data_IF_350638169129
#
_entry.id   IF_350638169129
#
_cell.length_a   1.000
_cell.length_b   1.000
_cell.length_c   1.000
_cell.angle_alpha   90.00
_cell.angle_beta   90.00
_cell.angle_gamma   90.00
#
_symmetry.space_group_name_H-M   'P 1'
#
loop_
_entity.id
_entity.type
_entity.pdbx_description
1 polymer ?
#
# COMPACT_ATOMS: atom_id res chain seq x y z
N UNK A 1 14.77 -43.35 -6.36
CA UNK A 1 14.37 -42.35 -6.14
C UNK A 1 13.26 -41.85 -6.32
N UNK A 2 12.43 -41.74 -7.77
CA UNK A 2 11.22 -41.25 -8.20
C UNK A 2 10.51 -41.98 -7.21
N UNK A 3 9.91 -43.16 -6.66
CA UNK A 3 8.87 -43.87 -6.55
C UNK A 3 8.98 -43.44 -4.93
N UNK A 4 10.20 -43.62 -4.43
CA UNK A 4 10.42 -42.72 -2.71
C UNK A 4 9.92 -40.81 -2.60
N UNK A 5 10.10 -40.33 -3.57
CA UNK A 5 9.42 -38.91 -3.73
C UNK A 5 8.10 -38.97 -4.19
N UNK A 6 7.37 -39.77 -4.96
CA UNK A 6 5.96 -40.01 -5.45
C UNK A 6 5.28 -40.43 -4.00
N UNK A 7 5.54 -41.60 -3.07
CA UNK A 7 5.03 -41.89 -1.96
C UNK A 7 5.21 -40.45 -0.89
N UNK A 8 6.60 -40.24 -0.71
CA UNK A 8 6.23 -38.57 0.46
C UNK A 8 5.18 -37.43 -0.27
N UNK A 9 5.34 -37.80 -1.73
CA UNK A 9 3.99 -36.57 -1.71
C UNK A 9 2.84 -37.02 -1.52
N UNK A 10 2.70 -38.48 -1.81
CA UNK A 10 1.32 -39.05 -1.80
C UNK A 10 0.67 -38.68 -0.13
N UNK A 11 1.59 -38.79 0.59
CA UNK A 11 1.72 -39.02 2.18
C UNK A 11 1.31 -37.54 2.57
N UNK A 12 1.67 -36.51 1.89
CA UNK A 12 1.29 -34.75 2.39
C UNK A 12 -0.09 -35.42 1.44
N UNK A 13 -0.06 -35.21 0.82
CA UNK A 13 -1.79 -35.05 0.19
C UNK A 13 -2.91 -35.73 1.12
N UNK A 14 -2.54 -37.02 1.44
CA UNK A 14 -3.38 -37.86 2.22
C UNK A 14 -3.31 -36.97 3.68
N UNK A 15 -2.28 -36.72 4.69
CA UNK A 15 -2.63 -35.56 5.59
C UNK A 15 -3.13 -34.18 5.55
N UNK A 16 -2.52 -33.80 4.08
CA UNK A 16 -3.63 -32.55 3.62
C UNK A 16 -4.95 -32.61 3.69
N UNK A 17 -5.68 -34.34 2.73
CA UNK A 17 -6.96 -33.72 2.71
C UNK A 17 -7.70 -34.37 3.64
N UNK A 18 -6.75 -35.15 4.93
CA UNK A 18 -7.77 -35.32 6.52
C UNK A 18 -7.67 -34.04 7.15
N UNK A 19 -6.55 -33.30 7.39
CA UNK A 19 -6.78 -32.28 7.78
C UNK A 19 -8.07 -31.47 7.41
N UNK A 20 -8.27 -31.31 6.10
CA UNK A 20 -9.36 -30.98 5.61
C UNK A 20 -10.81 -31.38 5.73
N UNK A 21 -10.76 -32.40 5.37
CA UNK A 21 -12.18 -33.15 6.22
C UNK A 21 -12.30 -33.11 7.67
N UNK A 22 -10.97 -33.28 8.98
CA UNK A 22 -11.52 -32.73 10.53
C UNK A 22 -11.87 -31.55 10.38
N UNK A 23 -11.27 -30.34 9.40
CA UNK A 23 -12.23 -29.18 9.74
C UNK A 23 -13.40 -29.03 9.38
N UNK A 24 -13.97 -30.05 7.89
CA UNK A 24 -15.43 -29.79 7.72
C UNK A 24 -16.40 -30.29 8.83
N UNK A 25 -15.79 -31.09 9.40
CA UNK A 25 -16.87 -31.71 11.25
C UNK A 25 -17.17 -30.34 11.83
N UNK A 26 -15.80 -29.14 11.46
CA UNK A 26 -16.18 -27.88 12.88
C UNK A 26 -16.27 -27.03 12.22
N UNK A 27 -17.26 -26.52 11.81
CA UNK A 27 -16.75 -25.14 10.47
C UNK A 27 -16.79 -23.73 11.13
N UNK A 28 -17.05 -23.99 12.50
CA UNK A 28 -16.29 -22.57 13.55
C UNK A 28 -15.07 -22.94 13.54
N UNK A 29 -14.54 -23.79 13.67
CA UNK A 29 -12.51 -24.07 14.10
C UNK A 29 -11.94 -23.21 12.23
N UNK A 30 -12.24 -23.15 11.57
CA UNK A 30 -12.02 -23.00 10.42
C UNK A 30 -11.82 -21.42 9.77
N UNK A 31 -13.09 -20.97 10.15
CA UNK A 31 -12.92 -19.22 10.48
C UNK A 31 -11.49 -18.80 11.65
N UNK A 32 -11.83 -19.26 12.59
CA UNK A 32 -10.44 -19.01 13.86
C UNK A 32 -9.30 -19.39 13.38
N UNK A 33 -9.13 -20.78 12.51
CA UNK A 33 -7.91 -21.16 11.34
C UNK A 33 -7.05 -20.14 11.12
N UNK A 34 -8.51 -19.80 9.72
CA UNK A 34 -8.38 -18.51 8.73
C UNK A 34 -7.43 -17.49 9.41
N UNK A 35 -8.38 -17.25 10.43
CA UNK A 35 -8.05 -15.58 10.97
C UNK A 35 -7.02 -15.87 12.08
N UNK A 36 -6.23 -16.77 12.85
CA UNK A 36 -5.06 -17.26 13.68
C UNK A 36 -3.56 -17.08 12.40
N UNK A 37 -4.07 -17.69 11.30
CA UNK A 37 -3.16 -17.65 10.04
C UNK A 37 -2.99 -16.16 9.54
N UNK A 38 -3.95 -15.33 9.32
CA UNK A 38 -3.70 -13.89 8.75
C UNK A 38 -3.61 -13.45 10.27
N UNK A 39 -3.84 -13.33 10.96
CA UNK A 39 -3.46 -12.54 12.38
C UNK A 39 -1.69 -12.67 12.32
N UNK A 40 -0.98 -13.63 12.47
CA UNK A 40 0.66 -14.38 12.91
C UNK A 40 1.04 -13.46 11.43
N UNK A 41 0.58 -12.97 10.10
CA UNK A 41 1.41 -12.13 9.35
C UNK A 41 1.00 -10.84 9.58
N UNK A 42 -0.23 -10.01 10.58
CA UNK A 42 -0.42 -8.61 10.64
C UNK A 42 0.92 -8.32 12.01
N UNK A 43 0.85 -9.03 12.85
CA UNK A 43 1.84 -8.99 14.22
C UNK A 43 3.32 -8.30 13.67
N UNK A 44 3.91 -8.79 12.47
CA UNK A 44 5.09 -8.02 12.44
C UNK A 44 5.01 -6.95 11.54
N UNK A 45 3.96 -6.16 11.18
CA UNK A 45 3.67 -4.89 10.38
C UNK A 45 3.72 -3.51 10.96
N UNK A 46 4.31 -3.05 11.17
CA UNK A 46 4.62 -1.70 11.81
C UNK A 46 4.81 -0.64 10.54
N UNK A 47 4.85 -1.55 9.55
CA UNK A 47 4.44 -0.69 7.85
C UNK A 47 3.90 -0.57 7.45
N UNK A 48 3.81 0.50 6.75
CA UNK A 48 2.56 0.79 5.28
C UNK A 48 2.35 -0.54 4.49
N UNK A 49 1.30 -0.72 4.04
CA UNK A 49 0.89 -1.76 2.82
C UNK A 49 2.21 -1.00 1.75
N UNK A 50 3.16 -1.78 1.66
CA UNK A 50 3.51 -1.44 0.27
C UNK A 50 2.91 -2.54 -1.09
N UNK A 51 2.47 -1.76 -2.01
CA UNK A 51 2.33 -2.62 -3.50
C UNK A 51 2.39 -2.20 -4.76
N UNK A 52 2.33 -3.09 -5.62
CA UNK A 52 3.10 -2.52 -7.06
C UNK A 52 1.37 -1.79 -7.64
N UNK A 53 1.38 -1.00 -8.82
CA UNK A 53 0.30 0.08 -9.22
C UNK A 53 -0.66 -0.70 -9.53
N UNK A 54 -1.27 -1.99 -10.06
CA UNK A 54 -2.24 -2.72 -10.20
C UNK A 54 -3.12 -3.29 -8.72
N UNK A 55 -2.56 -3.70 -7.85
CA UNK A 55 -2.96 -3.57 -6.55
C UNK A 55 -3.13 -2.75 -5.65
N UNK A 56 -2.76 -1.46 -6.14
CA UNK A 56 -2.95 -0.31 -5.10
C UNK A 56 -4.31 0.54 -5.83
N UNK A 57 -4.29 0.31 -7.60
CA UNK A 57 -5.71 0.65 -8.31
C UNK A 57 -7.18 -0.11 -7.50
N UNK A 58 -6.59 -1.61 -7.29
CA UNK A 58 -7.62 -1.98 -7.08
C UNK A 58 -7.98 -1.57 -5.02
N UNK A 59 -7.24 -1.48 -4.66
CA UNK A 59 -7.32 -0.99 -2.77
C UNK A 59 -8.11 0.49 -3.18
N UNK A 60 -7.76 1.43 -3.98
CA UNK A 60 -8.34 2.75 -4.21
C UNK A 60 -9.55 2.40 -4.62
N UNK A 61 -10.07 1.58 -5.86
CA UNK A 61 -11.63 1.01 -6.23
C UNK A 61 -12.23 0.82 -4.80
N UNK A 62 -11.93 0.14 -4.09
CA UNK A 62 -12.61 -0.70 -2.81
C UNK A 62 -13.18 0.41 -1.94
N UNK A 63 -11.31 1.42 -1.77
CA UNK A 63 -12.00 2.33 -0.54
C UNK A 63 -13.10 3.69 -1.18
N UNK A 64 -12.74 3.84 -2.40
CA UNK A 64 -13.78 4.77 -2.76
C UNK A 64 -15.06 3.88 -2.48
N UNK A 65 -15.58 2.93 -2.84
CA UNK A 65 -17.13 2.37 -2.68
C UNK A 65 -17.21 2.59 -0.84
N UNK A 66 -15.94 2.33 -0.24
CA UNK A 66 -16.25 2.19 1.24
C UNK A 66 -16.36 3.84 1.55
N UNK A 67 -16.33 4.71 1.74
CA UNK A 67 -16.56 6.17 1.59
C UNK A 67 -17.82 6.98 1.74
N UNK A 68 -19.00 6.23 0.24
CA UNK A 68 -20.52 6.34 0.63
C UNK A 68 -20.88 6.22 1.58
N UNK A 69 -20.41 4.92 2.40
CA UNK A 69 -21.09 4.05 3.60
C UNK A 69 -21.13 4.96 4.57
N UNK A 70 -19.25 5.15 4.79
CA UNK A 70 -18.52 4.85 6.53
C UNK A 70 -18.72 6.45 6.31
N UNK A 71 -18.48 7.26 5.75
CA UNK A 71 -18.19 8.73 5.47
C UNK A 71 -16.72 9.14 6.09
N UNK A 72 -15.73 8.22 5.71
CA UNK A 72 -14.20 7.99 6.39
C UNK A 72 -13.78 9.34 5.49
N UNK A 73 -12.39 9.78 5.81
CA UNK A 73 -12.18 10.73 4.93
C UNK A 73 -10.35 9.97 4.54
N UNK A 74 -10.21 9.91 3.20
CA UNK A 74 -9.50 9.75 2.73
C UNK A 74 -8.86 10.26 1.35
N UNK A 75 -7.32 10.16 1.47
CA UNK A 75 -6.60 11.37 0.60
C UNK A 75 -5.72 10.45 -0.23
N UNK A 76 -5.81 10.73 -1.16
CA UNK A 76 -4.59 10.80 -2.13
C UNK A 76 -3.35 11.35 -3.01
N UNK A 77 -2.19 10.97 -2.33
CA UNK A 77 -1.68 12.14 -2.31
C UNK A 77 0.25 11.41 -3.20
N UNK A 78 -0.07 12.25 -3.95
CA UNK A 78 1.22 12.41 -5.27
C UNK A 78 2.58 12.83 -4.39
N UNK A 79 3.83 11.84 -4.54
CA UNK A 79 5.21 12.84 -4.08
C UNK A 79 5.93 12.63 -5.08
N UNK A 80 6.13 13.62 -5.64
CA UNK A 80 7.36 13.98 -6.77
C UNK A 80 8.49 14.59 -6.14
N UNK A 81 9.70 13.25 -6.69
CA UNK A 81 10.67 14.18 -6.72
C UNK A 81 11.81 14.70 -8.01
N UNK A 82 11.77 16.27 -7.53
CA UNK A 82 12.78 17.06 -8.62
C UNK A 82 13.94 17.81 -7.81
N UNK A 83 14.21 18.16 -8.84
CA UNK A 83 15.59 19.37 -8.41
C UNK A 83 15.11 20.52 -7.75
N UNK A 84 16.13 21.02 -7.51
CA UNK A 84 15.72 22.83 -6.66
C UNK A 84 15.26 23.76 -7.72
N UNK A 85 14.82 23.49 -9.32
CA UNK A 85 14.70 24.34 -9.97
C UNK A 85 12.85 23.32 -10.41
N UNK A 86 12.62 22.58 -9.57
CA UNK A 86 11.65 21.87 -10.07
C UNK A 86 11.45 21.20 -11.37
N UNK A 87 12.24 20.56 -11.80
CA UNK A 87 12.50 19.71 -13.11
C UNK A 87 12.63 18.47 -12.46
N UNK A 88 11.72 17.49 -13.09
CA UNK A 88 12.02 15.79 -12.41
C UNK A 88 13.36 15.40 -12.83
N UNK A 89 13.62 14.56 -12.13
CA UNK A 89 14.83 13.75 -12.15
C UNK A 89 15.20 13.20 -13.79
N UNK A 90 15.90 13.49 -14.42
CA UNK A 90 16.47 12.55 -15.01
C UNK A 90 17.55 11.73 -15.64
N UNK A 91 18.42 11.58 -14.22
CA UNK A 91 19.60 10.82 -14.71
C UNK A 91 19.51 9.74 -13.67
N UNK A 92 20.12 8.37 -14.66
CA UNK A 92 19.91 6.90 -14.01
C UNK A 92 20.20 6.43 -13.04
N UNK A 93 21.71 7.03 -12.61
CA UNK A 93 22.32 6.45 -11.61
C UNK A 93 22.38 7.28 -10.30
N UNK A 94 21.68 8.53 -10.53
CA UNK A 94 21.68 9.10 -8.91
C UNK A 94 19.80 8.78 -8.31
N UNK A 95 19.34 8.38 -9.24
CA UNK A 95 17.83 8.40 -9.44
C UNK A 95 17.33 6.70 -8.50
N UNK A 96 18.09 5.64 -8.36
CA UNK A 96 18.09 4.59 -7.56
C UNK A 96 18.21 4.70 -6.21
N UNK A 97 19.22 5.25 -5.82
CA UNK A 97 19.75 5.70 -4.64
C UNK A 97 18.31 6.92 -4.18
N UNK A 98 18.17 8.07 -4.98
CA UNK A 98 17.12 9.22 -4.34
C UNK A 98 15.67 8.31 -4.25
N UNK A 99 15.41 7.88 -5.14
CA UNK A 99 14.10 6.93 -4.84
C UNK A 99 13.80 6.10 -3.31
N UNK A 100 15.16 5.21 -3.78
CA UNK A 100 15.12 4.45 -2.18
C UNK A 100 15.27 5.54 -1.48
N UNK A 101 15.75 6.92 -1.13
CA UNK A 101 15.57 7.50 0.03
C UNK A 101 14.36 8.48 0.50
N UNK A 102 13.65 8.22 -0.96
CA UNK A 102 12.27 8.73 -1.07
C UNK A 102 11.28 7.87 -0.06
N UNK A 103 10.95 6.52 -0.96
CA UNK A 103 10.37 5.48 -0.39
C UNK A 103 10.73 5.12 0.93
N UNK A 104 11.99 5.01 1.69
CA UNK A 104 12.03 5.06 2.85
C UNK A 104 11.60 6.06 4.34
N UNK A 105 11.21 7.65 3.37
CA UNK A 105 11.09 8.47 3.66
C UNK A 105 9.62 8.37 3.76
N UNK A 106 9.01 8.12 3.03
CA UNK A 106 7.03 8.30 3.13
C UNK A 106 7.17 7.02 3.98
N UNK A 107 8.04 5.82 4.01
CA UNK A 107 7.23 4.61 4.67
C UNK A 107 7.15 4.66 6.63
N UNK A 108 8.41 5.59 6.93
CA UNK A 108 8.67 5.87 8.02
C UNK A 108 7.93 6.98 8.37
N UNK A 109 7.00 7.68 7.52
CA UNK A 109 6.38 8.93 7.70
C UNK A 109 4.80 8.64 7.97
N UNK A 110 4.05 7.43 7.21
CA UNK A 110 2.91 7.49 7.20
C UNK A 110 2.53 5.86 8.09
N UNK A 111 1.27 5.40 8.53
CA UNK A 111 0.56 5.13 9.42
C UNK A 111 0.26 3.01 8.71
N UNK A 112 0.41 2.05 9.35
CA UNK A 112 0.23 1.02 8.78
C UNK A 112 -1.03 0.77 8.29
N UNK A 113 -1.47 1.27 8.41
CA UNK A 113 -3.13 1.28 7.64
C UNK A 113 -3.37 2.09 6.20
N UNK A 114 -2.24 2.89 6.28
CA UNK A 114 -1.77 3.59 4.88
C UNK A 114 -1.36 2.72 3.55
N UNK A 115 -1.38 2.64 2.84
CA UNK A 115 -1.08 2.39 1.12
C UNK A 115 -0.03 3.32 0.50
N UNK A 116 1.31 3.08 -0.15
CA UNK A 116 2.03 3.04 -1.07
C UNK A 116 2.37 2.65 -2.14
N UNK A 117 2.78 2.73 -3.15
CA UNK A 117 2.86 2.24 -4.48
C UNK A 117 4.34 3.69 -5.29
N UNK A 118 5.02 2.43 -5.89
CA UNK A 118 5.53 3.61 -7.23
C UNK A 118 4.75 3.50 -8.44
N UNK A 119 4.79 4.81 -8.74
CA UNK A 119 3.99 5.14 -9.82
C UNK A 119 5.14 5.27 -10.43
N UNK A 120 5.67 5.53 -11.15
CA UNK A 120 6.98 6.53 -12.13
C UNK A 120 8.34 6.76 -11.63
N UNK A 121 8.85 7.11 -12.39
CA UNK A 121 10.48 7.30 -11.93
C UNK A 121 10.29 8.38 -10.66
N UNK A 122 10.93 8.55 -9.65
CA UNK A 122 10.82 9.52 -8.86
C UNK A 122 8.99 9.87 -8.68
N UNK A 123 8.19 9.29 -8.82
CA UNK A 123 6.88 9.43 -8.09
C UNK A 123 6.01 8.23 -7.38
N UNK A 124 5.47 8.47 -6.26
CA UNK A 124 4.98 7.62 -5.79
C UNK A 124 3.51 8.02 -5.04
N UNK A 125 2.59 7.27 -5.34
CA UNK A 125 1.17 7.35 -4.51
C UNK A 125 1.00 7.12 -3.45
N UNK A 126 0.75 7.73 -2.98
CA UNK A 126 0.32 6.80 -1.10
C UNK A 126 -1.55 7.42 -0.59
N UNK A 127 -2.30 6.22 -0.17
CA UNK A 127 -3.00 6.27 -0.11
C UNK A 127 -3.37 6.76 1.51
N UNK A 128 -3.88 7.91 1.97
CA UNK A 128 -3.79 8.14 3.19
C UNK A 128 -5.26 7.66 4.03
N UNK A 129 -5.63 6.95 4.31
CA UNK A 129 -6.93 6.22 5.00
C UNK A 129 -6.87 7.25 6.59
N UNK A 130 -8.43 7.10 6.38
CA UNK A 130 -8.82 8.18 7.78
C UNK A 130 -8.11 9.62 8.01
N UNK A 131 -7.26 10.04 7.20
CA UNK A 131 -6.93 11.15 6.80
C UNK A 131 -7.61 12.71 6.61
N UNK A 132 -7.73 13.27 7.40
CA UNK A 132 -8.03 14.87 6.64
C UNK A 132 -7.36 15.71 6.00
N UNK A 133 -7.74 16.34 5.03
CA UNK A 133 -7.15 17.29 4.25
C UNK A 133 -5.81 17.96 5.37
N UNK A 134 -6.48 18.80 5.76
CA UNK A 134 -5.84 19.27 7.03
C UNK A 134 -4.18 18.95 7.63
N UNK A 135 -4.74 17.37 7.85
CA UNK A 135 -3.22 16.90 8.70
C UNK A 135 -2.29 16.20 7.47
N UNK A 136 -2.55 16.39 6.17
CA UNK A 136 -1.72 15.89 5.09
C UNK A 136 -0.22 16.90 4.79
N UNK A 137 -0.24 18.09 5.41
CA UNK A 137 0.86 18.93 5.46
C UNK A 137 1.38 18.64 7.01
N UNK A 138 1.32 17.61 7.71
CA UNK A 138 1.70 17.64 8.54
C UNK A 138 2.67 16.54 8.15
N UNK A 139 2.00 15.42 7.36
CA UNK A 139 2.60 14.27 6.84
C UNK A 139 3.51 14.31 5.85
N UNK A 140 3.60 15.15 4.91
CA UNK A 140 4.50 15.81 3.99
C UNK A 140 5.21 16.75 4.85
N UNK A 141 5.47 17.52 6.31
CA UNK A 141 6.87 17.69 6.96
C UNK A 141 7.52 16.67 7.35
N UNK A 142 6.99 15.03 8.16
CA UNK A 142 7.43 14.61 8.61
C UNK A 142 8.28 13.66 7.23
N UNK A 143 7.64 13.88 6.36
CA UNK A 143 8.43 13.20 5.02
C UNK A 143 9.79 14.05 4.64
N UNK A 144 9.60 15.19 4.41
CA UNK A 144 10.23 16.54 4.03
C UNK A 144 11.51 15.80 5.49
N UNK A 145 11.31 16.10 6.43
CA UNK A 145 12.36 15.58 7.45
C UNK A 145 12.98 14.81 7.17
N UNK A 146 12.52 13.31 6.94
CA UNK A 146 13.34 12.32 7.03
C UNK A 146 13.96 12.16 5.88
N UNK A 147 13.27 12.60 4.53
CA UNK A 147 14.61 12.90 3.30
C UNK A 147 15.71 14.01 3.57
N UNK A 148 15.29 14.82 4.08
CA UNK A 148 16.76 15.56 4.32
C UNK A 148 17.97 15.54 4.97
N UNK A 149 17.33 14.00 5.99
CA UNK A 149 18.18 13.86 6.57
C UNK A 149 19.73 12.71 5.98
N UNK A 150 19.17 12.34 4.48
CA UNK A 150 19.85 11.71 3.57
C UNK A 150 20.38 12.70 2.20
N UNK A 151 19.68 13.73 2.11
CA UNK A 151 19.83 14.31 0.85
C UNK A 151 19.09 15.69 1.15
N UNK A 152 20.15 16.97 0.42
CA UNK A 152 19.67 18.14 0.72
C UNK A 152 19.64 18.98 -0.21
N UNK A 153 19.55 18.60 -1.62
CA UNK A 153 19.78 18.77 -2.87
C UNK A 153 18.60 18.50 -3.90
N UNK A 154 18.10 17.86 -3.86
CA UNK A 154 16.77 17.12 -3.99
C UNK A 154 15.32 17.82 -2.87
N UNK A 155 14.08 18.06 -3.73
CA UNK A 155 13.36 18.02 -2.96
C UNK A 155 11.76 17.37 -3.65
N UNK A 156 11.30 17.15 -2.55
CA UNK A 156 9.54 16.26 -2.86
C UNK A 156 8.16 16.81 -2.99
N UNK A 157 8.09 17.32 -4.23
CA UNK A 157 6.84 18.16 -4.18
C UNK A 157 5.28 17.07 -3.91
N UNK A 158 4.40 17.76 -3.81
CA UNK A 158 3.26 17.28 -3.25
C UNK A 158 2.15 17.57 -3.65
N UNK A 159 1.43 16.72 -4.18
CA UNK A 159 -0.17 17.14 -4.83
C UNK A 159 -1.50 16.37 -4.06
N UNK A 160 -2.23 16.64 -3.34
CA UNK A 160 -3.13 16.15 -2.61
C UNK A 160 -4.70 16.06 -2.93
N UNK A 161 -5.58 15.10 -3.19
CA UNK A 161 -6.51 15.04 -3.53
C UNK A 161 -7.35 14.33 -2.26
N UNK A 162 -8.91 14.89 -2.11
CA UNK A 162 -9.68 14.07 -1.69
C UNK A 162 -10.19 12.62 -2.53
N UNK A 163 -10.42 11.66 -2.24
CA UNK A 163 -10.53 10.70 -2.89
C UNK A 163 -12.55 10.74 -2.87
N UNK A 164 -12.89 11.08 -3.53
CA UNK A 164 -14.62 11.05 -4.23
C UNK A 164 -15.23 9.37 -4.44
N UNK A 165 -16.46 9.17 -3.71
CA UNK A 165 -17.18 8.11 -3.68
C UNK A 165 -17.60 8.35 -5.79
N UNK A 166 -17.33 7.20 -6.44
CA UNK A 166 -17.78 6.35 -7.55
C UNK A 166 -19.03 7.13 -8.04
N UNK A 167 -20.19 7.76 -7.42
CA UNK A 167 -21.32 8.05 -7.86
C UNK A 167 -20.80 9.54 -8.33
N UNK A 168 -20.05 10.78 -7.46
CA UNK A 168 -19.48 11.86 -7.46
C UNK A 168 -18.86 11.86 -8.47
N UNK A 169 -18.25 11.07 -9.19
CA UNK A 169 -16.89 11.00 -9.91
C UNK A 169 -17.76 10.92 -11.49
N UNK A 170 -18.86 10.58 -11.76
CA UNK A 170 -19.95 10.62 -13.09
C UNK A 170 -20.54 11.77 -13.29
N UNK A 171 -20.85 12.72 -12.29
CA UNK A 171 -21.03 13.88 -12.28
C UNK A 171 -20.66 15.36 -12.92
N UNK A 172 -18.89 15.41 -12.29
CA UNK A 172 -18.29 15.72 -13.20
C UNK A 172 -18.30 15.49 -14.62
N UNK A 173 -18.09 14.61 -15.34
CA UNK A 173 -18.17 13.89 -16.54
C UNK A 173 -19.37 14.61 -17.79
N UNK A 174 -20.66 14.85 -17.01
CA UNK A 174 -21.73 15.65 -17.58
C UNK A 174 -21.81 17.27 -17.70
N UNK A 175 -20.99 17.89 -17.37
CA UNK A 175 -20.71 19.31 -17.43
C UNK A 175 -19.37 19.71 -18.67
N UNK A 176 -18.94 18.90 -19.18
CA UNK A 176 -17.96 19.21 -20.06
C UNK A 176 -18.29 19.23 -21.91
#
# INVERSE_FOLDING_TARGET
YRQVYMEEELCKLKDFRRKIEEQLDHPYDILDNIQENMAEQLEKVQEPYQCNWMVFREIYHMVARMIERSGQQVQLMLCTLTDMEEHPIRSDECAEVLSRYVWESICRSIRAGDVVTRYGKGQYLVLLINTKPEDCQEIQKRIDAQFRKKDTVYEIRYSVKSVRSLNNAKDDQSLS
#
